data_IF_006263200198
#
_entry.id   IF_006263200198
#
_cell.length_a   1.000
_cell.length_b   1.000
_cell.length_c   1.000
_cell.angle_alpha   90.00
_cell.angle_beta   90.00
_cell.angle_gamma   90.00
#
_symmetry.space_group_name_H-M   'P 1'
#
loop_
_entity.id
_entity.type
_entity.pdbx_description
1 polymer ?
#
# COMPACT_ATOMS: atom_id res chain seq x y z
N UNK A 1 -26.87 5.44 -3.22
CA UNK A 1 -25.99 4.68 -4.27
C UNK A 1 -24.31 5.97 -3.99
N UNK A 2 -23.35 5.53 -3.20
CA UNK A 2 -22.26 6.19 -3.71
C UNK A 2 -22.02 6.56 -5.24
N UNK A 3 -21.64 7.81 -5.36
CA UNK A 3 -21.75 8.04 -7.19
C UNK A 3 -19.86 7.72 -7.53
N UNK A 4 -19.73 7.08 -8.57
CA UNK A 4 -18.52 6.84 -8.68
C UNK A 4 -17.15 7.73 -8.47
N UNK A 5 -17.46 8.95 -8.35
CA UNK A 5 -16.59 9.79 -7.80
C UNK A 5 -16.26 9.82 -6.37
N UNK A 6 -17.27 9.53 -5.71
CA UNK A 6 -17.14 9.24 -4.26
C UNK A 6 -16.44 8.41 -3.87
N UNK A 7 -16.06 6.83 -4.47
CA UNK A 7 -15.55 5.55 -4.13
C UNK A 7 -14.13 6.68 -4.30
N UNK A 8 -13.75 6.82 -5.85
CA UNK A 8 -12.43 7.11 -6.47
C UNK A 8 -11.74 7.97 -5.39
N UNK A 9 -12.46 8.80 -4.80
CA UNK A 9 -11.96 10.06 -4.12
C UNK A 9 -11.74 9.35 -2.81
N UNK A 10 -12.63 8.27 -2.06
CA UNK A 10 -11.83 7.37 -1.25
C UNK A 10 -10.56 6.60 -1.28
N UNK A 11 -10.46 6.08 -2.22
CA UNK A 11 -9.02 5.12 -2.94
C UNK A 11 -8.13 5.78 -3.21
N UNK A 12 -8.36 7.37 -3.59
CA UNK A 12 -6.96 8.09 -4.02
C UNK A 12 -6.13 8.15 -3.15
N UNK A 13 -6.44 8.61 -1.98
CA UNK A 13 -5.37 8.75 -0.70
C UNK A 13 -4.73 7.44 -0.18
N UNK A 14 -5.86 6.23 -0.11
CA UNK A 14 -5.04 4.96 -0.35
C UNK A 14 -4.19 4.40 -1.18
N UNK A 15 -4.00 4.63 -2.46
CA UNK A 15 -3.57 4.47 -3.38
C UNK A 15 -1.84 5.86 -3.48
N UNK A 16 -2.32 6.67 -3.49
CA UNK A 16 -0.97 7.69 -3.05
C UNK A 16 -0.32 7.17 -1.55
N UNK A 17 -1.04 6.40 -0.70
CA UNK A 17 -0.24 5.75 0.37
C UNK A 17 0.52 4.78 0.09
N UNK A 18 -0.30 3.90 -0.37
CA UNK A 18 0.27 2.36 -1.16
C UNK A 18 1.80 2.72 -1.44
N UNK A 19 1.83 3.99 -2.82
CA UNK A 19 2.68 4.34 -3.57
C UNK A 19 3.71 4.96 -2.71
N UNK A 20 3.85 5.75 -1.66
CA UNK A 20 4.62 6.59 -1.06
C UNK A 20 5.10 5.04 -0.35
N UNK A 21 4.50 4.34 0.47
CA UNK A 21 4.63 3.13 1.27
C UNK A 21 5.75 2.47 0.35
N UNK A 22 5.59 1.47 -0.85
CA UNK A 22 6.25 1.27 -1.95
C UNK A 22 7.48 1.99 -1.92
N UNK A 23 7.90 3.13 -2.18
CA UNK A 23 9.04 4.16 -2.55
C UNK A 23 9.54 3.92 -1.48
N UNK A 24 8.80 4.10 -0.27
CA UNK A 24 9.65 4.34 1.80
C UNK A 24 10.41 2.60 1.58
N UNK A 25 9.84 1.51 1.27
CA UNK A 25 10.51 0.55 1.26
C UNK A 25 11.31 -0.11 0.73
N UNK A 26 11.20 0.45 -0.95
CA UNK A 26 12.34 0.36 -1.95
C UNK A 26 13.76 1.38 -1.60
N UNK A 27 13.62 2.22 -1.27
CA UNK A 27 14.29 3.02 -0.58
C UNK A 27 15.12 2.58 0.49
N UNK A 28 14.63 2.34 1.87
CA UNK A 28 15.06 1.69 2.69
C UNK A 28 15.75 -0.08 2.20
N UNK A 29 15.42 -0.94 1.71
CA UNK A 29 16.18 -1.61 1.26
C UNK A 29 17.27 -1.29 0.46
N UNK A 30 17.22 -0.01 -0.38
CA UNK A 30 18.65 0.24 -1.23
C UNK A 30 19.67 0.93 -0.18
N UNK A 31 18.92 1.14 1.16
CA UNK A 31 20.21 1.69 1.66
C UNK A 31 20.74 1.10 2.86
N UNK A 32 20.00 -0.02 2.82
CA UNK A 32 20.35 -1.12 4.13
C UNK A 32 21.33 -2.02 3.22
N UNK A 33 20.89 -2.95 2.24
CA UNK A 33 21.43 -4.06 1.38
C UNK A 33 22.39 -3.48 -0.59
N UNK A 34 21.94 -2.07 -0.70
CA UNK A 34 22.79 -1.71 -2.01
C UNK A 34 21.36 -1.86 -3.24
N UNK A 35 21.89 -1.34 -3.89
CA UNK A 35 21.10 -1.81 -5.07
C UNK A 35 19.67 -3.28 -5.04
N UNK A 36 18.93 -2.94 -5.07
CA UNK A 36 18.18 -4.57 -4.62
C UNK A 36 18.22 -4.89 -5.93
N UNK A 37 18.68 -6.66 -6.27
CA UNK A 37 18.27 -6.95 -7.19
C UNK A 37 17.25 -7.70 -7.21
N UNK A 38 16.60 -8.51 -8.42
CA UNK A 38 14.85 -9.20 -8.55
C UNK A 38 14.09 -9.91 -7.52
N UNK A 39 15.17 -10.80 -6.45
CA UNK A 39 14.84 -11.28 -5.36
C UNK A 39 13.84 -10.20 -3.91
N UNK A 40 14.68 -9.27 -4.07
CA UNK A 40 14.75 -8.70 -2.70
C UNK A 40 13.53 -7.22 -3.06
N UNK A 41 13.67 -7.06 -4.02
CA UNK A 41 12.59 -6.46 -5.44
C UNK A 41 11.38 -7.39 -4.76
N UNK A 42 11.33 -8.49 -5.36
CA UNK A 42 9.96 -9.38 -5.25
C UNK A 42 9.45 -9.32 -3.44
N UNK A 43 10.68 -9.61 -2.54
CA UNK A 43 10.18 -9.55 -1.49
C UNK A 43 9.57 -8.24 -1.06
N UNK A 44 9.99 -7.32 -1.02
CA UNK A 44 9.20 -6.16 -0.85
C UNK A 44 8.17 -5.65 -1.56
N UNK A 45 7.90 -5.97 -2.69
CA UNK A 45 6.44 -5.64 -2.88
C UNK A 45 5.90 -7.09 -2.29
N UNK A 46 5.53 -8.03 -2.04
CA UNK A 46 5.00 -8.79 -1.29
C UNK A 46 5.01 -8.33 -0.18
N UNK A 47 5.75 -7.98 0.81
CA UNK A 47 5.91 -7.33 1.89
C UNK A 47 4.53 -6.31 2.31
N UNK A 48 4.84 -5.30 1.26
CA UNK A 48 4.18 -3.93 0.93
C UNK A 48 2.53 -4.57 1.06
N UNK A 49 2.16 -5.62 -0.37
CA UNK A 49 1.28 -6.36 -0.02
C UNK A 49 0.12 -6.89 0.54
N UNK A 50 1.19 -7.09 1.96
CA UNK A 50 0.41 -7.95 2.99
C UNK A 50 0.29 -6.54 3.80
N UNK A 51 1.79 -5.93 4.04
CA UNK A 51 1.68 -5.36 5.63
C UNK A 51 0.64 -4.31 5.24
N UNK A 52 0.41 -3.67 4.00
CA UNK A 52 -0.42 -2.41 4.02
C UNK A 52 -1.79 -2.60 4.27
N UNK A 53 -2.88 -3.63 3.72
CA UNK A 53 -3.86 -3.79 4.12
C UNK A 53 -3.62 -3.81 6.02
N UNK A 54 -2.90 -4.76 6.34
CA UNK A 54 -3.31 -4.85 7.45
C UNK A 54 -2.73 -3.58 8.50
N UNK A 55 -1.73 -2.76 8.20
CA UNK A 55 -1.54 -1.74 8.78
C UNK A 55 -3.19 -1.01 8.45
N UNK A 56 -3.80 -0.39 7.66
CA UNK A 56 -4.92 0.34 7.04
C UNK A 56 -5.74 -0.49 7.73
N UNK A 57 -6.13 -1.93 8.44
CA UNK A 57 -7.10 -2.34 8.69
C UNK A 57 -6.91 -1.83 10.63
N UNK A 58 -5.36 -2.07 10.43
CA UNK A 58 -5.35 -2.31 12.37
C UNK A 58 -5.60 -0.60 13.00
N UNK A 59 -5.59 0.65 11.84
CA UNK A 59 -5.65 1.76 11.91
C UNK A 59 -6.93 2.53 12.18
N UNK A 60 -7.81 1.35 11.57
CA UNK A 60 -9.37 1.81 11.44
C UNK A 60 -9.48 2.61 10.31
N UNK A 61 -8.79 2.78 9.41
CA UNK A 61 -9.17 3.94 8.33
C UNK A 61 -9.07 3.07 6.75
N UNK A 62 -9.52 1.83 7.31
CA UNK A 62 -9.99 0.91 6.40
C UNK A 62 -11.18 1.30 5.23
N UNK A 63 -11.15 1.64 3.77
CA UNK A 63 -12.43 2.30 3.41
C UNK A 63 -13.29 1.67 3.52
N UNK A 64 -15.22 2.25 3.49
CA UNK A 64 -15.94 1.20 3.85
C UNK A 64 -16.32 0.61 2.03
N UNK A 65 -15.60 0.59 1.43
CA UNK A 65 -15.73 -0.22 0.09
C UNK A 65 -15.16 -2.03 0.61
N UNK A 66 -14.30 -1.51 0.87
CA UNK A 66 -13.27 -3.22 1.59
C UNK A 66 -14.22 -4.19 2.45
N UNK A 67 -15.26 -3.26 3.22
CA UNK A 67 -16.29 -4.06 4.18
C UNK A 67 -17.38 -4.64 3.41
N UNK A 68 -18.07 -4.08 2.10
CA UNK A 68 -18.73 -4.89 1.14
C UNK A 68 -18.12 -5.76 0.78
N UNK A 69 -18.98 -7.44 1.44
CA UNK A 69 -18.97 -8.56 0.64
C UNK A 69 -20.98 -9.05 0.78
#
# INVERSE_FOLDING_TARGET
>A
MSSTRGTVRQLAPHWAAMFLLMVAALSLVERVVGAPGLLPSAGVVVAVAIGYPCAVRALGVAPPVWRRS
#
